data_IF_735684678073
#
_entry.id   IF_735684678073
#
_cell.length_a   1.000
_cell.length_b   1.000
_cell.length_c   1.000
_cell.angle_alpha   90.00
_cell.angle_beta   90.00
_cell.angle_gamma   90.00
#
_symmetry.space_group_name_H-M   'P 1'
#
loop_
_entity.id
_entity.type
_entity.pdbx_description
1 polymer ?
#
# COMPACT_ATOMS: atom_id res chain seq x y z
N UNK A 1 1.75 -7.88 5.86
CA UNK A 1 0.46 -8.34 4.69
C UNK A 1 1.17 -8.16 3.84
N UNK A 2 -0.16 -8.97 2.78
CA UNK A 2 0.54 -8.61 1.24
C UNK A 2 0.71 -7.48 0.67
N UNK A 3 0.01 -6.39 0.85
CA UNK A 3 0.47 -5.26 0.56
C UNK A 3 1.59 -4.92 0.64
N UNK A 4 2.51 -4.94 1.90
CA UNK A 4 4.18 -4.89 2.21
C UNK A 4 4.71 -5.78 1.25
N UNK A 5 4.20 -7.02 0.96
CA UNK A 5 4.99 -7.97 -0.24
C UNK A 5 4.94 -7.32 -1.40
N UNK A 6 4.06 -7.16 -1.61
CA UNK A 6 3.84 -6.59 -3.10
C UNK A 6 4.63 -5.08 -3.75
N UNK A 7 4.53 -4.55 -2.71
CA UNK A 7 5.71 -3.01 -2.71
C UNK A 7 7.12 -3.60 -2.20
N UNK A 8 7.47 -4.62 -1.40
CA UNK A 8 8.32 -5.37 -1.57
C UNK A 8 9.51 -5.97 -3.18
N UNK A 9 8.38 -6.50 -3.55
CA UNK A 9 8.77 -7.40 -4.54
C UNK A 9 9.08 -6.87 -6.31
N UNK A 10 7.44 -6.00 -6.98
CA UNK A 10 7.09 -5.35 -7.92
C UNK A 10 8.17 -4.18 -8.20
N UNK A 11 8.27 -2.81 -7.09
CA UNK A 11 9.35 -1.64 -7.38
C UNK A 11 10.57 -2.78 -8.10
N UNK A 12 11.51 -3.55 -6.99
CA UNK A 12 12.80 -4.29 -7.79
C UNK A 12 12.63 -4.71 -9.42
N UNK A 13 11.49 -5.48 -9.41
CA UNK A 13 11.34 -5.86 -10.54
C UNK A 13 11.03 -5.16 -11.84
N UNK A 14 10.50 -4.15 -11.10
CA UNK A 14 10.52 -3.16 -12.46
C UNK A 14 11.59 -2.37 -12.62
N UNK A 15 12.54 -1.84 -11.53
CA UNK A 15 13.79 -1.83 -12.01
C UNK A 15 14.91 -2.14 -12.77
N UNK A 16 14.70 -3.85 -12.34
CA UNK A 16 15.38 -4.78 -13.28
C UNK A 16 15.31 -4.78 -15.00
N UNK A 17 13.82 -4.12 -14.74
CA UNK A 17 13.77 -4.03 -16.65
C UNK A 17 14.02 -2.45 -16.60
N UNK A 18 14.76 -1.74 -16.38
CA UNK A 18 15.43 -0.85 -16.87
C UNK A 18 14.41 0.75 -16.40
N UNK A 19 13.35 0.51 -15.51
CA UNK A 19 12.81 2.00 -15.18
C UNK A 19 13.55 2.82 -13.83
N UNK A 20 13.53 3.65 -13.67
CA UNK A 20 13.45 4.25 -12.89
C UNK A 20 12.43 4.52 -11.78
N UNK A 21 12.80 3.99 -10.54
CA UNK A 21 11.75 3.26 -9.47
C UNK A 21 11.98 4.03 -8.52
N UNK A 22 10.72 4.93 -7.82
CA UNK A 22 10.66 5.30 -6.31
C UNK A 22 9.27 4.27 -5.46
N UNK A 23 9.90 4.04 -4.51
CA UNK A 23 8.54 4.30 -3.67
C UNK A 23 8.69 4.64 -2.79
N UNK A 24 6.98 5.27 -1.80
CA UNK A 24 6.92 6.53 -0.81
C UNK A 24 6.08 6.13 -0.08
N UNK A 25 6.11 6.12 1.13
CA UNK A 25 5.58 5.15 2.51
C UNK A 25 5.74 6.05 3.05
N UNK A 26 5.08 6.06 4.73
CA UNK A 26 5.49 6.88 6.04
C UNK A 26 6.23 6.19 6.86
N UNK A 27 6.89 6.79 7.36
CA UNK A 27 8.07 6.20 8.15
C UNK A 27 7.82 6.09 9.92
N UNK A 28 7.40 5.26 9.88
CA UNK A 28 6.26 4.52 11.49
C UNK A 28 7.59 4.36 12.44
N UNK A 29 8.97 4.27 12.21
CA UNK A 29 9.83 3.66 13.13
C UNK A 29 11.50 4.51 12.40
N UNK A 30 12.31 4.41 13.21
CA UNK A 30 13.65 4.89 12.69
C UNK A 30 14.54 3.62 11.88
N UNK A 31 14.15 3.55 10.99
CA UNK A 31 14.76 2.52 10.24
C UNK A 31 15.96 2.62 10.08
N UNK A 32 16.84 2.02 10.53
CA UNK A 32 18.34 1.79 9.98
C UNK A 32 19.37 1.92 9.10
N UNK A 33 18.84 1.52 7.53
CA UNK A 33 19.26 1.71 6.88
C UNK A 33 18.99 2.97 5.90
N UNK A 34 17.48 4.02 6.83
CA UNK A 34 17.10 5.02 5.90
C UNK A 34 17.78 6.33 6.10
N UNK A 35 18.19 7.29 6.00
CA UNK A 35 19.44 8.80 5.95
C UNK A 35 18.52 9.57 5.48
N UNK A 36 18.71 10.98 6.63
CA UNK A 36 17.68 11.99 6.66
C UNK A 36 18.45 12.86 5.22
N UNK A 37 17.43 13.32 3.89
CA UNK A 37 17.56 13.87 2.82
C UNK A 37 17.71 15.62 3.07
N UNK A 38 17.60 15.58 4.34
CA UNK A 38 17.73 17.22 4.68
C UNK A 38 16.21 18.09 3.94
N UNK A 39 15.72 17.55 2.89
CA UNK A 39 14.43 17.87 2.82
C UNK A 39 13.48 18.12 3.46
N UNK A 40 12.52 19.07 3.54
CA UNK A 40 11.20 19.57 4.19
C UNK A 40 10.61 20.15 3.17
N UNK A 41 9.00 19.83 3.66
CA UNK A 41 8.35 20.91 2.59
C UNK A 41 6.82 21.10 3.43
N UNK A 42 6.19 22.09 3.18
CA UNK A 42 5.19 22.46 4.13
C UNK A 42 4.04 22.34 3.27
N UNK A 43 2.93 21.18 4.15
CA UNK A 43 1.65 20.62 3.46
C UNK A 43 0.52 20.91 4.11
N UNK A 44 -0.50 21.35 3.38
CA UNK A 44 -2.00 21.95 4.43
C UNK A 44 -2.73 20.99 4.41
N UNK A 45 -2.84 20.44 6.11
CA UNK A 45 -3.01 19.10 6.63
C UNK A 45 -4.66 19.62 7.55
N UNK A 46 -5.93 19.81 7.19
CA UNK A 46 -7.20 20.18 7.84
C UNK A 46 -6.83 21.22 7.83
N UNK A 47 -6.67 22.16 9.27
CA UNK A 47 -6.40 23.46 9.35
C UNK A 47 -5.12 24.09 10.15
N UNK A 48 -4.03 22.95 9.55
CA UNK A 48 -2.84 23.09 9.95
C UNK A 48 -1.89 23.02 8.84
N UNK A 49 -1.01 23.75 8.73
CA UNK A 49 0.16 23.88 8.48
C UNK A 49 1.30 22.73 8.51
N UNK A 50 1.47 21.75 8.08
CA UNK A 50 2.72 20.79 8.91
C UNK A 50 3.89 20.70 7.88
N UNK A 51 5.05 20.86 8.55
CA UNK A 51 6.09 20.55 8.18
C UNK A 51 6.87 18.77 7.93
N UNK A 52 7.01 18.23 6.56
CA UNK A 52 7.18 17.24 6.88
C UNK A 52 8.74 16.45 5.69
N UNK A 53 9.16 15.86 6.36
CA UNK A 53 10.81 15.49 6.06
C UNK A 53 10.37 14.24 5.45
N UNK A 54 11.77 13.79 4.36
CA UNK A 54 11.89 12.66 3.62
C UNK A 54 13.26 11.87 4.37
N UNK A 55 13.02 10.77 4.71
CA UNK A 55 14.18 10.04 4.25
C UNK A 55 14.35 9.18 3.29
N UNK A 56 15.33 8.77 3.00
CA UNK A 56 16.06 7.80 1.85
C UNK A 56 16.68 6.82 2.13
N UNK A 57 16.41 6.04 1.31
CA UNK A 57 17.05 4.27 1.02
C UNK A 57 17.16 4.02 -0.24
N UNK A 58 18.38 3.93 -0.36
CA UNK A 58 18.64 3.25 -2.23
C UNK A 58 18.82 1.39 -2.05
N UNK A 59 17.88 0.32 -2.18
CA UNK A 59 17.77 -0.88 -2.59
C UNK A 59 17.43 -1.52 -3.27
N UNK A 60 18.22 -2.65 -4.55
CA UNK A 60 17.84 -3.18 -5.13
C UNK A 60 17.48 -2.69 -6.03
N UNK A 61 17.81 -1.78 -6.49
CA UNK A 61 17.52 -0.84 -7.95
C UNK A 61 16.45 0.13 -8.13
N UNK A 62 16.03 0.66 -6.27
CA UNK A 62 14.46 1.44 -5.99
C UNK A 62 14.93 2.26 -5.27
N UNK A 63 15.08 3.27 -5.62
CA UNK A 63 14.48 4.90 -4.55
C UNK A 63 13.30 4.41 -3.43
N UNK A 64 13.88 4.53 -2.11
CA UNK A 64 12.78 3.83 -0.86
C UNK A 64 12.61 5.15 0.10
N UNK A 65 11.92 6.18 -0.13
CA UNK A 65 11.67 7.19 0.42
C UNK A 65 10.54 7.14 1.66
N UNK A 66 10.73 7.30 1.96
CA UNK A 66 9.84 7.37 3.99
C UNK A 66 9.39 9.25 4.16
N UNK A 67 8.31 9.30 4.03
CA UNK A 67 7.26 10.34 4.80
C UNK A 67 7.87 10.57 6.34
N UNK A 68 8.76 11.21 6.67
CA UNK A 68 8.78 11.43 8.45
C UNK A 68 7.99 12.35 9.26
N UNK A 69 7.11 12.36 10.02
CA UNK A 69 6.26 13.29 10.85
C UNK A 69 6.17 12.48 12.00
N UNK A 70 5.34 13.52 12.98
CA UNK A 70 5.28 12.99 14.19
C UNK A 70 3.37 12.02 14.31
N UNK A 71 3.17 12.25 13.31
CA UNK A 71 1.77 11.27 13.59
C UNK A 71 1.86 10.10 12.64
N UNK A 72 2.90 9.79 12.40
CA UNK A 72 3.37 8.24 12.01
C UNK A 72 4.42 7.77 12.53
N UNK A 73 5.48 8.45 13.34
CA UNK A 73 6.65 7.93 14.13
C UNK A 73 5.94 7.22 15.20
N UNK A 74 6.45 6.14 15.77
CA UNK A 74 6.54 5.49 17.14
C UNK A 74 4.76 4.44 17.07
N UNK A 75 4.64 4.06 16.21
CA UNK A 75 3.13 3.29 15.59
C UNK A 75 3.66 1.99 15.26
N UNK A 76 4.02 1.09 15.63
CA UNK A 76 4.87 -0.06 15.72
C UNK A 76 4.72 -1.04 16.56
N UNK A 77 3.96 -2.40 16.83
CA UNK A 77 3.77 -3.29 17.64
C UNK A 77 5.37 -3.38 18.76
N UNK A 78 6.78 -3.52 17.94
CA UNK A 78 7.53 -4.03 18.80
C UNK A 78 8.50 -2.64 19.55
N UNK A 79 8.02 -1.94 19.29
CA UNK A 79 7.94 -0.44 19.89
C UNK A 79 6.99 -0.16 21.01
N UNK A 80 5.95 0.36 20.74
CA UNK A 80 4.66 0.93 21.60
C UNK A 80 3.73 -0.12 21.47
N UNK A 81 3.45 -1.15 21.38
CA UNK A 81 2.41 -2.49 21.33
C UNK A 81 1.47 -1.73 20.34
N UNK A 82 1.63 -0.63 19.51
CA UNK A 82 0.49 -0.36 18.64
C UNK A 82 0.36 -0.79 17.34
N UNK A 83 -0.36 -0.89 16.41
CA UNK A 83 0.17 -1.35 15.06
C UNK A 83 -0.25 0.25 14.29
N UNK A 84 -0.42 -0.26 12.98
CA UNK A 84 0.18 0.98 11.96
C UNK A 84 -1.32 1.80 12.04
N UNK A 85 -1.98 1.26 11.38
CA UNK A 85 -3.82 1.84 11.38
C UNK A 85 -4.42 1.95 12.39
N UNK A 86 -3.88 1.66 13.33
CA UNK A 86 -5.12 1.97 14.90
C UNK A 86 -4.19 1.00 16.11
N UNK A 87 -4.41 1.60 17.32
CA UNK A 87 -4.17 0.86 18.19
C UNK A 87 -3.86 -0.37 18.41
N UNK A 88 -5.31 -1.20 18.14
CA UNK A 88 -5.28 -2.41 18.03
C UNK A 88 -6.37 -3.15 16.84
N UNK A 89 -6.20 -4.27 16.49
CA UNK A 89 -7.34 -5.22 15.57
C UNK A 89 -8.76 -4.35 15.91
N UNK A 90 -9.07 -4.05 14.97
CA UNK A 90 -10.92 -3.55 14.36
C UNK A 90 -10.80 -2.53 15.34
N UNK A 91 -9.77 -1.18 16.10
CA UNK A 91 -9.99 0.23 16.01
C UNK A 91 -9.01 0.70 15.12
N UNK A 92 -9.58 1.85 14.31
CA UNK A 92 -9.11 2.61 13.93
C UNK A 92 -8.05 3.97 14.73
N UNK A 93 -7.17 4.61 14.55
CA UNK A 93 -6.79 5.60 14.98
C UNK A 93 -7.80 7.19 14.18
N UNK A 94 -8.01 7.75 15.14
CA UNK A 94 -9.03 9.26 14.50
C UNK A 94 -8.64 9.95 13.65
N UNK A 95 -7.14 9.62 14.04
CA UNK A 95 -5.88 10.95 13.05
C UNK A 95 -5.76 10.18 11.48
N UNK A 96 -5.75 9.14 11.30
CA UNK A 96 -6.06 8.27 10.11
C UNK A 96 -5.73 9.47 8.78
N UNK A 97 -7.30 9.64 8.38
CA UNK A 97 -7.55 10.64 7.45
C UNK A 97 -6.44 12.14 7.31
N UNK A 98 -5.97 12.63 8.72
CA UNK A 98 -4.74 13.39 8.49
C UNK A 98 -3.77 13.02 8.08
N UNK A 99 -3.40 11.48 8.38
CA UNK A 99 -2.41 10.77 7.91
C UNK A 99 -2.05 10.66 6.62
N UNK A 100 -2.92 9.92 6.19
CA UNK A 100 -3.31 9.67 4.84
C UNK A 100 -3.14 10.70 4.11
N UNK A 101 -4.08 11.56 4.32
CA UNK A 101 -4.24 12.91 3.62
C UNK A 101 -2.75 13.62 3.24
N UNK A 102 -1.80 13.58 4.46
CA UNK A 102 -0.41 14.16 4.45
C UNK A 102 0.23 13.27 3.71
N UNK A 103 0.44 11.76 3.68
CA UNK A 103 0.94 11.04 3.00
C UNK A 103 0.76 11.17 1.32
N UNK A 104 -0.50 11.52 0.81
CA UNK A 104 -0.63 11.66 -0.59
C UNK A 104 0.01 12.64 -0.83
N UNK A 105 -0.09 14.41 -0.25
CA UNK A 105 0.32 15.50 -0.39
C UNK A 105 2.14 15.12 -0.43
N UNK A 106 2.67 14.56 0.50
CA UNK A 106 3.63 14.52 0.30
C UNK A 106 4.35 13.60 -0.71
N UNK A 107 3.45 12.67 -0.71
CA UNK A 107 4.37 12.05 -2.08
C UNK A 107 4.11 12.57 -3.56
N UNK A 108 3.17 13.53 -3.78
CA UNK A 108 3.44 14.35 -4.82
C UNK A 108 4.46 15.31 -5.01
N UNK A 109 4.76 15.80 -4.10
CA UNK A 109 6.35 16.73 -3.80
C UNK A 109 7.63 15.79 -4.11
N UNK A 110 7.31 14.53 -3.54
CA UNK A 110 8.56 13.62 -3.38
C UNK A 110 9.56 13.93 -4.56
N UNK A 111 8.69 13.53 -6.28
CA UNK A 111 9.35 13.06 -7.41
C UNK A 111 10.24 14.91 -7.89
N UNK A 112 9.54 15.57 -7.84
CA UNK A 112 10.36 17.16 -7.62
C UNK A 112 11.53 17.46 -7.25
N UNK A 113 11.05 17.60 -5.45
CA UNK A 113 12.05 18.00 -4.77
C UNK A 113 13.14 17.50 -4.06
N UNK A 114 13.48 15.86 -4.44
CA UNK A 114 14.12 15.44 -4.35
C UNK A 114 14.97 14.51 -5.01
N UNK A 115 16.61 15.20 -4.86
CA UNK A 115 17.46 15.55 -6.29
C UNK A 115 18.62 13.48 -5.32
N UNK A 116 18.36 12.53 -6.12
CA UNK A 116 18.33 11.41 -6.01
C UNK A 116 19.36 10.93 -6.68
N UNK A 117 20.75 10.42 -6.63
CA UNK A 117 21.67 10.24 -7.17
C UNK A 117 22.09 8.54 -7.14
N UNK A 118 21.63 7.85 -6.30
CA UNK A 118 22.46 6.80 -6.13
C UNK A 118 22.14 5.66 -7.25
N UNK A 119 21.42 6.28 -8.36
CA UNK A 119 21.13 4.90 -9.42
C UNK A 119 22.57 5.57 -10.03
N UNK A 120 23.25 4.26 -11.10
CA UNK A 120 23.88 4.82 -11.95
C UNK A 120 23.61 5.27 -13.36
N UNK A 121 21.93 5.23 -13.78
CA UNK A 121 21.93 5.12 -15.13
C UNK A 121 20.67 6.38 -14.74
N UNK A 122 20.66 6.95 -13.82
CA UNK A 122 19.46 8.36 -13.34
C UNK A 122 20.16 8.87 -12.48
N UNK A 123 19.77 10.49 -12.63
CA UNK A 123 20.54 11.42 -11.60
C UNK A 123 19.52 12.57 -11.45
N UNK A 124 19.31 13.52 -10.24
CA UNK A 124 18.68 14.50 -10.31
C UNK A 124 17.28 14.48 -9.80
N UNK A 125 16.63 15.20 -9.72
CA UNK A 125 14.93 14.70 -9.71
C UNK A 125 14.58 13.48 -10.27
N UNK A 126 12.64 13.39 -10.13
CA UNK A 126 12.41 12.27 -10.70
C UNK A 126 11.48 12.93 -12.10
N UNK A 127 10.95 14.17 -11.89
CA UNK A 127 10.15 15.18 -12.13
C UNK A 127 9.20 14.97 -12.47
N UNK A 128 8.37 15.31 -13.54
CA UNK A 128 6.94 15.61 -14.14
C UNK A 128 6.19 14.58 -14.57
N UNK A 129 7.30 14.08 -15.47
CA UNK A 129 6.80 12.77 -16.08
C UNK A 129 6.89 11.17 -15.72
N UNK A 130 6.09 11.27 -14.72
CA UNK A 130 5.98 10.58 -14.30
C UNK A 130 4.48 9.47 -14.05
N UNK A 131 4.45 7.90 -13.82
CA UNK A 131 3.67 7.27 -13.73
C UNK A 131 2.78 7.47 -12.29
N UNK A 132 2.14 7.87 -11.23
CA UNK A 132 1.77 7.10 -9.77
C UNK A 132 1.36 6.18 -10.04
N UNK A 133 1.20 4.82 -8.81
CA UNK A 133 0.92 3.51 -8.41
C UNK A 133 0.50 3.94 -7.49
N UNK A 134 -0.91 4.46 -6.99
CA UNK A 134 -1.40 4.47 -5.72
C UNK A 134 -2.12 3.52 -5.65
N UNK A 135 -1.41 2.47 -4.15
CA UNK A 135 -2.25 1.29 -3.67
C UNK A 135 -3.47 1.55 -1.97
N UNK A 136 -4.13 0.77 -2.56
CA UNK A 136 -5.42 1.09 -1.78
C UNK A 136 -5.94 2.08 -0.99
N UNK A 137 -6.88 2.04 -0.29
CA UNK A 137 -7.75 3.88 0.09
C UNK A 137 -6.22 4.58 1.06
N UNK A 138 -5.60 4.00 1.71
CA UNK A 138 -4.93 5.22 2.34
C UNK A 138 -3.48 5.73 1.21
N UNK A 139 -4.17 5.98 -0.24
CA UNK A 139 -3.11 6.26 -1.08
C UNK A 139 -4.30 7.12 -2.27
N UNK A 140 -5.74 6.66 -1.98
CA UNK A 140 -6.69 6.83 -2.97
C UNK A 140 -7.17 8.41 -3.03
N UNK A 141 -6.22 9.49 -2.07
CA UNK A 141 -6.50 10.80 -2.39
C UNK A 141 -5.39 11.61 -3.42
N UNK A 142 -4.30 10.57 -3.31
CA UNK A 142 -3.71 11.15 -4.69
C UNK A 142 -3.78 11.67 -5.94
N UNK A 143 -4.67 10.50 -6.30
CA UNK A 143 -5.26 11.23 -8.23
C UNK A 143 -6.26 12.67 -7.75
N UNK A 144 -6.80 12.56 -6.55
CA UNK A 144 -7.28 13.77 -6.78
C UNK A 144 -6.67 14.89 -6.19
N UNK A 145 -5.27 14.81 -5.59
CA UNK A 145 -4.85 16.42 -5.17
C UNK A 145 -4.18 16.50 -6.45
N UNK A 146 -3.66 15.47 -7.33
CA UNK A 146 -2.66 15.78 -8.39
C UNK A 146 -3.47 16.92 -9.80
N UNK A 147 -5.04 16.42 -9.38
CA UNK A 147 -5.90 16.82 -10.53
C UNK A 147 -6.38 18.14 -10.33
N UNK A 148 -6.63 18.74 -8.25
CA UNK A 148 -6.76 19.49 -8.18
C UNK A 148 -5.70 20.95 -7.71
N UNK A 149 -5.13 20.20 -7.39
CA UNK A 149 -3.95 21.18 -6.86
C UNK A 149 -2.52 21.62 -8.22
N UNK A 150 -2.19 20.48 -8.74
CA UNK A 150 -1.20 20.46 -9.79
C UNK A 150 -0.97 21.21 -10.74
N UNK A 151 -2.27 19.83 -11.48
CA UNK A 151 -2.48 20.35 -12.82
C UNK A 151 -3.02 21.45 -13.11
N UNK A 152 -3.69 22.35 -12.66
CA UNK A 152 -4.37 23.55 -12.85
C UNK A 152 -3.01 24.23 -12.59
N UNK A 153 -1.78 24.41 -12.22
CA UNK A 153 -0.51 25.31 -11.74
C UNK A 153 0.18 24.93 -13.14
N UNK A 154 0.04 24.07 -14.09
CA UNK A 154 0.96 23.60 -14.78
C UNK A 154 1.64 22.22 -14.99
N UNK A 155 1.64 21.94 -13.79
CA UNK A 155 2.16 20.42 -12.80
C UNK A 155 1.87 19.29 -12.94
N UNK A 156 2.60 18.57 -13.58
CA UNK A 156 2.44 17.52 -13.73
C UNK A 156 0.98 17.28 -15.04
N UNK A 157 1.77 17.70 -15.98
CA UNK A 157 1.01 17.79 -16.97
C UNK A 157 0.46 16.26 -17.69
N UNK A 158 0.97 15.59 -18.05
CA UNK A 158 1.62 14.47 -18.59
C UNK A 158 1.71 13.15 -17.56
N UNK A 159 1.68 13.56 -16.34
CA UNK A 159 1.75 12.19 -15.07
C UNK A 159 0.20 11.61 -15.21
N UNK A 160 0.56 10.71 -14.96
CA UNK A 160 -1.04 9.59 -14.74
C UNK A 160 -0.83 8.68 -13.48
N UNK A 161 -2.01 8.47 -12.68
CA UNK A 161 -2.12 7.57 -11.68
C UNK A 161 -3.32 6.16 -12.06
N UNK A 162 -2.08 4.83 -11.80
CA UNK A 162 -2.88 3.97 -11.35
C UNK A 162 -3.32 3.67 -10.21
N UNK A 163 -4.42 2.93 -9.84
CA UNK A 163 -4.88 2.91 -8.72
C UNK A 163 -5.24 1.48 -8.35
N UNK A 164 -4.18 0.97 -7.64
CA UNK A 164 -4.22 -0.99 -7.52
C UNK A 164 -5.07 -0.68 -6.01
N UNK A 165 -6.35 -2.11 -6.42
CA UNK A 165 -6.97 -2.09 -5.47
C UNK A 165 -6.46 -3.80 -4.79
N UNK A 166 -5.67 -3.69 -3.82
CA UNK A 166 -5.27 -5.02 -2.88
C UNK A 166 -6.52 -5.65 -2.04
N UNK A 167 -7.22 -4.80 -1.74
CA UNK A 167 -8.38 -5.25 -0.74
C UNK A 167 -9.39 -4.61 -0.35
N UNK A 168 -10.49 -4.50 -1.24
CA UNK A 168 -11.75 -4.20 -1.47
C UNK A 168 -12.63 -3.40 -0.40
N UNK A 169 -12.26 -4.21 0.71
CA UNK A 169 -13.05 -4.41 1.98
C UNK A 169 -12.89 -2.99 3.16
N UNK A 170 -11.61 -2.69 2.97
CA UNK A 170 -10.93 -1.85 3.34
C UNK A 170 -11.05 0.06 2.81
N UNK A 171 -11.92 0.75 2.61
CA UNK A 171 -12.19 1.46 1.53
C UNK A 171 -12.06 2.78 2.30
N UNK A 172 -11.64 3.15 3.45
CA UNK A 172 -11.38 4.44 3.93
C UNK A 172 -13.08 5.61 4.09
N UNK A 173 -14.13 5.00 4.44
CA UNK A 173 -15.15 5.28 4.67
C UNK A 173 -15.31 6.28 5.41
N UNK A 174 -15.50 7.36 5.93
CA UNK A 174 -15.57 8.42 6.68
C UNK A 174 -16.39 9.21 6.83
N UNK A 175 -17.07 9.61 8.15
CA UNK A 175 -18.12 10.75 7.97
C UNK A 175 -18.25 11.92 7.14
N UNK A 176 -19.26 12.00 6.38
CA UNK A 176 -19.46 13.29 5.46
C UNK A 176 -18.76 14.59 5.92
N UNK A 177 -18.98 15.04 6.66
CA UNK A 177 -18.58 16.24 7.57
C UNK A 177 -16.85 16.65 6.94
N UNK A 178 -16.28 15.52 7.31
CA UNK A 178 -14.73 15.09 7.02
C UNK A 178 -13.86 15.62 6.01
N UNK A 179 -15.22 15.48 4.77
CA UNK A 179 -14.55 16.45 3.45
C UNK A 179 -13.99 17.51 3.77
N UNK A 180 -14.36 18.74 4.33
CA UNK A 180 -13.60 20.04 4.65
C UNK A 180 -11.89 19.69 5.31
N UNK A 181 -11.97 18.83 5.64
CA UNK A 181 -10.29 18.45 6.23
C UNK A 181 -9.25 18.06 5.05
N UNK A 182 -10.31 17.70 4.12
CA UNK A 182 -9.19 17.31 2.93
C UNK A 182 -8.32 18.32 2.31
N UNK A 183 -8.64 19.31 2.20
CA UNK A 183 -8.50 20.56 1.18
C UNK A 183 -8.64 20.73 0.24
N UNK A 184 -9.29 19.97 -0.24
CA UNK A 184 -9.70 19.50 -1.98
C UNK A 184 -11.00 20.16 -2.14
N UNK A 185 -11.08 20.94 -3.36
CA UNK A 185 -12.33 22.45 -3.60
C UNK A 185 -13.63 20.99 -4.25
N UNK A 186 -14.85 21.50 -3.98
CA UNK A 186 -16.14 21.10 -3.63
C UNK A 186 -16.48 20.25 -5.18
N UNK A 187 -15.74 20.98 -5.76
CA UNK A 187 -16.01 20.20 -7.83
C UNK A 187 -15.61 18.37 -7.42
N UNK A 188 -14.80 18.06 -6.31
CA UNK A 188 -14.53 16.50 -6.36
C UNK A 188 -15.13 16.05 -5.13
N UNK A 189 -16.27 16.63 -4.37
CA UNK A 189 -16.99 16.03 -3.56
C UNK A 189 -17.76 14.76 -4.37
N UNK A 190 -18.09 15.27 -5.02
CA UNK A 190 -19.24 14.11 -5.71
C UNK A 190 -18.85 13.11 -5.98
N UNK A 191 -17.24 12.85 -6.22
CA UNK A 191 -16.50 11.65 -6.16
C UNK A 191 -16.02 10.60 -5.02
N UNK A 192 -16.39 11.39 -3.59
CA UNK A 192 -16.18 11.07 -2.47
C UNK A 192 -17.79 9.97 -1.74
N UNK A 193 -18.73 11.21 -2.41
CA UNK A 193 -20.13 10.99 -1.56
C UNK A 193 -20.96 9.51 -1.88
N UNK A 194 -20.83 8.98 -0.82
CA UNK A 194 -21.29 7.50 -0.80
C UNK A 194 -22.31 7.37 0.51
N UNK A 195 -23.23 6.36 -0.14
CA UNK A 195 -24.38 5.76 0.69
C UNK A 195 -23.52 4.47 1.44
N UNK A 196 -23.41 4.15 2.43
CA UNK A 196 -22.83 3.52 3.14
C UNK A 196 -23.92 2.22 3.48
N UNK A 197 -24.99 0.98 3.04
CA UNK A 197 -25.27 0.24 3.31
C UNK A 197 -25.10 -0.74 4.28
N UNK A 198 -24.06 -1.02 5.05
CA UNK A 198 -23.69 -1.13 5.82
C UNK A 198 -24.29 -1.19 7.27
N UNK A 199 -24.54 -2.12 8.14
CA UNK A 199 -25.42 -1.63 9.51
C UNK A 199 -24.25 -1.43 10.51
N UNK A 200 -22.98 -1.58 10.52
CA UNK A 200 -22.04 -1.51 11.24
C UNK A 200 -21.11 -0.35 10.79
N UNK A 201 -20.51 0.38 11.36
CA UNK A 201 -20.95 1.12 12.69
C UNK A 201 -22.26 1.84 12.35
N UNK A 202 -22.90 2.54 11.14
CA UNK A 202 -24.51 3.22 11.26
C UNK A 202 -24.04 3.56 9.68
N UNK A 203 -25.37 3.36 9.23
CA UNK A 203 -26.07 3.14 7.43
C UNK A 203 -25.93 4.93 7.31
N UNK A 204 -25.85 4.84 6.11
CA UNK A 204 -25.86 6.66 5.93
C UNK A 204 -25.08 7.59 5.08
N UNK A 205 -24.97 8.60 4.75
CA UNK A 205 -24.12 9.26 3.97
C UNK A 205 -22.42 9.50 4.54
N UNK A 206 -21.64 8.89 3.79
CA UNK A 206 -20.32 8.90 4.01
C UNK A 206 -19.29 9.44 2.81
N UNK A 207 -17.66 10.04 3.47
CA UNK A 207 -17.26 9.76 1.89
C UNK A 207 -16.55 8.75 2.07
N UNK A 208 -16.15 7.90 1.05
CA UNK A 208 -15.61 7.28 0.05
C UNK A 208 -13.99 7.24 -0.23
N UNK A 209 -12.94 7.23 0.26
CA UNK A 209 -11.54 7.69 -0.36
C UNK A 209 -11.15 6.51 -1.33
N UNK A 210 -11.62 5.33 -1.45
CA UNK A 210 -11.50 4.56 -2.39
C UNK A 210 -12.67 4.82 -3.87
N UNK A 211 -13.56 5.14 -3.56
CA UNK A 211 -14.28 5.44 -4.68
C UNK A 211 -13.88 5.99 -5.61
N UNK A 212 -13.21 7.49 -4.48
CA UNK A 212 -12.69 8.62 -5.51
C UNK A 212 -11.40 7.97 -5.94
N UNK A 213 -10.85 7.38 -5.78
CA UNK A 213 -9.37 6.76 -5.83
C UNK A 213 -10.09 6.26 -7.39
N UNK A 214 -10.94 5.37 -7.41
CA UNK A 214 -11.43 4.64 -8.97
C UNK A 214 -12.02 5.33 -9.35
N UNK A 215 -12.48 6.89 -9.39
CA UNK A 215 -13.11 7.59 -10.34
C UNK A 215 -12.25 8.74 -10.64
N UNK A 216 -11.22 8.58 -9.86
CA UNK A 216 -10.33 10.05 -10.38
C UNK A 216 -8.73 9.48 -10.76
N UNK A 217 -8.96 8.28 -10.88
CA UNK A 217 -7.38 7.57 -11.48
C UNK A 217 -7.63 7.30 -13.06
N UNK A 218 -6.70 7.52 -14.06
CA UNK A 218 -6.56 6.91 -15.37
C UNK A 218 -6.68 5.48 -15.46
N UNK A 219 -6.55 4.37 -14.31
CA UNK A 219 -6.61 3.18 -14.57
C UNK A 219 -6.26 2.65 -13.15
N UNK A 220 -7.49 1.70 -13.08
CA UNK A 220 -7.88 0.73 -12.11
C UNK A 220 -7.04 -0.80 -12.48
N UNK A 221 -6.71 -1.35 -11.38
CA UNK A 221 -5.86 -2.53 -11.49
C UNK A 221 -6.08 -3.05 -9.73
N UNK A 222 -6.16 -4.56 -9.86
CA UNK A 222 -5.92 -5.41 -8.92
C UNK A 222 -5.42 -6.49 -9.06
N UNK A 223 -5.19 -7.37 -8.32
CA UNK A 223 -4.00 -8.30 -7.46
C UNK A 223 -3.80 -9.55 -8.26
N UNK A 224 -5.45 -10.02 -8.87
CA UNK A 224 -5.95 -11.10 -9.82
C UNK A 224 -6.92 -10.92 -11.20
N UNK A 225 -6.87 -11.50 -12.10
CA UNK A 225 -7.71 -10.92 -13.16
C UNK A 225 -9.28 -11.96 -12.49
N UNK A 226 -8.93 -13.08 -11.75
CA UNK A 226 -10.92 -13.54 -11.19
C UNK A 226 -11.43 -12.42 -10.17
N UNK A 227 -10.43 -11.96 -9.44
CA UNK A 227 -10.83 -10.86 -8.22
C UNK A 227 -11.57 -9.76 -9.11
N UNK A 228 -10.93 -9.27 -10.30
CA UNK A 228 -11.41 -8.20 -10.76
C UNK A 228 -12.84 -8.94 -11.11
N UNK A 229 -13.06 -10.34 -12.09
CA UNK A 229 -14.45 -10.16 -12.19
C UNK A 229 -15.56 -10.19 -10.71
N UNK A 230 -14.95 -11.01 -9.59
CA UNK A 230 -15.86 -10.70 -8.45
C UNK A 230 -16.19 -9.48 -8.42
N UNK A 231 -15.00 -8.23 -8.17
CA UNK A 231 -15.48 -6.86 -7.83
C UNK A 231 -16.35 -6.50 -8.42
N UNK A 232 -16.36 -6.96 -9.84
CA UNK A 232 -17.84 -6.12 -10.44
C UNK A 232 -19.12 -6.81 -10.43
N UNK A 233 -19.08 -8.03 -9.89
CA UNK A 233 -20.17 -9.19 -10.01
C UNK A 233 -21.05 -8.55 -9.34
N UNK A 234 -21.42 -8.07 -8.60
CA UNK A 234 -22.47 -7.94 -7.37
C UNK A 234 -21.95 -6.55 -6.34
N UNK A 235 -22.66 -6.35 -5.76
CA UNK A 235 -22.77 -5.13 -4.29
C UNK A 235 -21.97 -5.90 -3.37
N UNK A 236 -22.38 -7.01 -3.61
CA UNK A 236 -21.63 -8.22 -1.86
C UNK A 236 -20.17 -7.97 -2.55
N UNK A 237 -19.89 -8.55 -3.04
CA UNK A 237 -18.44 -8.43 -3.99
C UNK A 237 -17.31 -7.54 -3.99
N UNK A 238 -17.89 -6.32 -4.58
CA UNK A 238 -17.39 -5.71 -4.72
C UNK A 238 -17.46 -4.30 -3.75
N UNK A 239 -18.22 -4.77 -2.03
CA UNK A 239 -18.66 -4.37 -1.41
C UNK A 239 -19.15 -2.63 -1.44
N UNK A 240 -20.46 -2.93 -2.35
CA UNK A 240 -21.03 -1.69 -2.91
C UNK A 240 -19.87 -0.84 -3.45
N UNK A 241 -18.86 -0.94 -3.91
CA UNK A 241 -18.41 -0.43 -5.04
C UNK A 241 -18.21 -0.97 -6.60
N UNK A 242 -18.66 -2.14 -6.30
CA UNK A 242 -19.38 -3.34 -7.80
C UNK A 242 -19.48 -1.96 -9.23
N UNK A 243 -20.59 -0.99 -8.72
CA UNK A 243 -20.91 0.09 -9.87
C UNK A 243 -19.95 1.02 -10.59
N UNK A 244 -19.29 1.48 -9.70
CA UNK A 244 -18.41 2.38 -9.51
C UNK A 244 -16.97 1.63 -10.75
N UNK A 245 -16.73 0.54 -9.86
CA UNK A 245 -15.72 -0.29 -10.46
C UNK A 245 -15.83 -0.76 -12.24
N UNK A 246 -17.12 -1.08 -12.66
CA UNK A 246 -17.54 -1.74 -13.91
C UNK A 246 -18.07 -0.04 -14.43
N UNK A 247 -18.25 0.81 -14.23
CA UNK A 247 -17.92 2.07 -15.16
C UNK A 247 -17.24 2.47 -15.88
N UNK A 248 -15.85 2.59 -14.49
CA UNK A 248 -14.29 2.50 -15.41
C UNK A 248 -13.79 1.59 -15.67
N UNK A 249 -13.88 -0.30 -15.33
CA UNK A 249 -12.91 -0.95 -15.94
C UNK A 249 -12.33 -1.00 -15.18
N UNK A 250 -11.61 -2.54 -14.79
CA UNK A 250 -10.81 -3.10 -13.95
C UNK A 250 -9.98 -4.18 -14.49
N UNK A 251 -8.73 -4.13 -14.25
CA UNK A 251 -7.41 -4.97 -14.80
C UNK A 251 -7.03 -6.21 -13.68
N UNK A 252 -6.76 -7.03 -13.77
CA UNK A 252 -6.06 -7.90 -12.63
C UNK A 252 -4.84 -8.71 -13.21
N UNK A 253 -3.77 -8.50 -12.26
CA UNK A 253 -2.70 -8.81 -12.62
C UNK A 253 -2.31 -9.56 -11.59
N UNK A 254 -1.92 -10.88 -11.01
CA UNK A 254 -1.81 -11.89 -10.45
C UNK A 254 -0.12 -11.23 -9.79
N UNK A 255 -0.25 -11.53 -8.48
CA UNK A 255 0.69 -11.09 -7.34
C UNK A 255 2.26 -12.03 -7.87
N UNK A 256 3.54 -11.73 -8.05
CA UNK A 256 4.51 -12.20 -8.28
C UNK A 256 4.92 -12.78 -6.31
N UNK A 257 6.14 -13.36 -6.16
CA UNK A 257 6.44 -13.63 -4.69
C UNK A 257 7.94 -13.29 -5.04
N UNK A 258 8.71 -13.05 -3.64
CA UNK A 258 10.04 -12.74 -4.06
C UNK A 258 10.91 -14.20 -3.82
N UNK A 259 11.19 -14.39 -4.99
CA UNK A 259 11.89 -15.57 -5.04
C UNK A 259 13.35 -16.22 -4.68
N UNK A 260 13.69 -15.17 -4.05
CA UNK A 260 15.44 -14.80 -3.34
C UNK A 260 14.98 -14.72 -1.75
N UNK A 261 14.04 -14.38 -1.22
CA UNK A 261 13.37 -14.89 0.14
C UNK A 261 12.83 -16.04 -0.21
N UNK A 262 11.93 -16.44 -0.48
CA UNK A 262 11.02 -17.61 -0.64
C UNK A 262 11.89 -18.69 -1.38
N UNK A 263 12.63 -19.51 -0.98
CA UNK A 263 13.53 -20.15 -1.91
C UNK A 263 14.07 -21.67 -1.33
N UNK A 264 13.17 -22.46 -0.91
CA UNK A 264 13.54 -23.77 -0.34
C UNK A 264 15.03 -24.36 -0.79
N UNK A 265 15.96 -24.44 -1.71
CA UNK A 265 17.63 -24.01 -2.06
C UNK A 265 18.32 -23.66 -0.98
N UNK A 266 17.56 -22.33 -0.98
CA UNK A 266 18.77 -21.37 0.32
C UNK A 266 18.23 -21.12 1.17
N UNK A 267 16.93 -21.21 1.48
CA UNK A 267 16.40 -20.48 2.46
C UNK A 267 16.91 -19.95 3.75
N UNK A 268 16.92 -20.42 5.18
CA UNK A 268 17.60 -20.07 6.48
C UNK A 268 17.29 -20.46 7.32
N UNK A 269 15.80 -20.65 7.46
CA UNK A 269 15.08 -21.07 8.79
C UNK A 269 14.67 -22.55 8.45
N UNK A 270 14.53 -23.16 7.12
CA UNK A 270 14.63 -24.24 6.98
C UNK A 270 16.43 -25.99 7.42
N UNK A 271 16.40 -26.40 8.34
CA UNK A 271 17.08 -27.05 8.08
C UNK A 271 17.56 -28.26 7.25
N UNK A 272 16.65 -28.70 6.05
CA UNK A 272 17.46 -29.17 5.17
C UNK A 272 16.73 -28.15 4.09
N UNK A 273 17.67 -27.70 3.19
CA UNK A 273 16.96 -27.90 1.79
C UNK A 273 16.98 -28.73 0.73
N UNK A 274 15.78 -27.95 0.14
CA UNK A 274 15.45 -29.38 -1.62
C UNK A 274 14.93 -28.04 -2.56
N UNK A 275 15.22 -29.19 -3.52
CA UNK A 275 14.86 -28.53 -4.66
C UNK A 275 13.43 -29.95 -5.04
N UNK A 276 12.40 -29.50 -6.27
CA UNK A 276 11.94 -29.90 -7.10
C UNK A 276 11.92 -31.82 -7.13
N UNK A 277 13.28 -31.81 -7.50
CA UNK A 277 14.15 -33.40 -7.35
C UNK A 277 14.17 -33.71 -6.12
N UNK A 278 14.17 -33.27 -4.99
CA UNK A 278 14.80 -33.57 -3.42
C UNK A 278 13.45 -33.77 -2.10
N UNK A 279 12.43 -33.19 -2.96
CA UNK A 279 11.63 -32.73 -1.94
C UNK A 279 10.96 -33.87 -1.14
N UNK A 280 10.25 -35.37 -2.19
CA UNK A 280 10.29 -36.26 -1.40
C UNK A 280 11.25 -36.92 -0.42
N UNK A 281 12.38 -36.92 -0.20
CA UNK A 281 13.24 -37.52 0.84
C UNK A 281 12.94 -36.09 2.03
N UNK A 282 13.21 -34.50 1.55
CA UNK A 282 13.45 -33.44 2.40
C UNK A 282 12.49 -33.27 2.58
N UNK A 283 11.06 -33.00 2.70
CA UNK A 283 9.82 -32.59 3.58
C UNK A 283 9.28 -33.62 4.24
N UNK A 284 9.74 -35.02 4.49
CA UNK A 284 9.30 -35.72 5.47
C UNK A 284 10.33 -35.54 6.71
N UNK A 285 11.41 -34.93 6.81
CA UNK A 285 12.49 -34.26 7.64
C UNK A 285 12.09 -33.12 8.31
N UNK A 286 11.79 -31.96 7.23
CA UNK A 286 11.29 -31.02 7.36
C UNK A 286 9.46 -31.25 8.24
N UNK A 287 9.00 -31.91 8.13
CA UNK A 287 7.58 -32.51 8.38
C UNK A 287 8.42 -32.73 10.32
N UNK A 288 8.96 -33.46 10.31
CA UNK A 288 9.19 -34.18 11.70
C UNK A 288 9.77 -33.27 12.82
N UNK A 289 10.71 -31.93 12.03
CA UNK A 289 11.09 -30.76 12.89
C UNK A 289 9.74 -30.03 13.02
N UNK A 290 8.56 -29.95 12.23
CA UNK A 290 7.74 -29.01 12.78
C UNK A 290 6.77 -29.84 13.64
N UNK A 291 6.72 -30.76 13.62
CA UNK A 291 5.81 -31.57 14.33
C UNK A 291 6.23 -31.58 15.80
N UNK A 292 7.78 -31.98 16.09
CA UNK A 292 8.66 -32.02 16.78
C UNK A 292 8.16 -30.47 17.81
N UNK A 293 8.93 -29.18 17.05
CA UNK A 293 8.75 -27.94 17.13
C UNK A 293 7.29 -27.57 17.88
N UNK A 294 6.51 -28.17 17.55
CA UNK A 294 4.82 -27.27 17.75
C UNK A 294 3.89 -28.44 18.60
N UNK A 295 4.99 -29.88 18.94
CA UNK A 295 4.30 -30.43 20.11
C UNK A 295 3.49 -31.80 19.49
N UNK A 296 3.15 -31.75 18.29
CA UNK A 296 2.86 -32.90 17.27
C UNK A 296 3.38 -34.20 17.50
N UNK A 297 2.57 -35.33 17.83
CA UNK A 297 3.05 -37.31 17.03
C UNK A 297 4.04 -36.84 15.99
N UNK A 298 5.89 -37.08 16.25
CA UNK A 298 6.63 -37.40 14.97
C UNK A 298 6.18 -37.88 14.20
N UNK A 299 5.29 -38.33 13.60
CA UNK A 299 5.28 -39.12 12.53
C UNK A 299 4.99 -38.83 11.04
N UNK A 300 6.22 -39.25 10.26
CA UNK A 300 5.96 -38.51 8.82
C UNK A 300 4.90 -39.56 7.68
N UNK A 301 3.78 -40.35 8.05
CA UNK A 301 2.61 -40.57 7.79
C UNK A 301 1.53 -39.94 7.57
N UNK A 302 1.09 -39.17 8.90
CA UNK A 302 0.29 -37.97 9.06
C UNK A 302 0.03 -37.32 9.10
N UNK A 303 -0.59 -37.16 8.10
CA UNK A 303 -1.09 -35.87 6.96
C UNK A 303 -0.58 -34.27 8.16
N UNK A 304 -0.14 -33.17 8.06
CA UNK A 304 -0.24 -31.80 8.51
C UNK A 304 -0.92 -31.18 7.35
N UNK A 305 -1.57 -30.22 8.32
CA UNK A 305 -2.44 -29.13 7.96
C UNK A 305 -1.81 -27.32 8.35
N UNK A 306 -1.44 -26.80 7.68
CA UNK A 306 -0.73 -25.69 8.07
C UNK A 306 -1.97 -24.48 7.59
N UNK A 307 -2.38 -23.75 8.63
CA UNK A 307 -3.32 -22.00 8.39
C UNK A 307 -2.34 -21.11 8.93
N UNK A 308 -2.06 -20.00 7.66
CA UNK A 308 -1.33 -18.99 8.41
C UNK A 308 -2.24 -17.76 7.54
N UNK A 309 -2.76 -17.20 8.60
CA UNK A 309 -3.80 -15.79 8.25
C UNK A 309 -3.66 -15.17 9.14
N UNK A 310 -4.69 -14.13 8.96
CA UNK A 310 -4.56 -13.32 10.16
C UNK A 310 -6.05 -13.78 10.55
N UNK A 311 -6.50 -13.50 11.95
CA UNK A 311 -7.64 -13.65 12.66
C UNK A 311 -8.44 -12.80 12.64
N UNK A 312 -9.17 -12.73 11.25
CA UNK A 312 -10.25 -11.39 11.35
C UNK A 312 -11.45 -11.65 11.30
N UNK A 313 -12.31 -11.10 12.34
CA UNK A 313 -13.56 -11.51 11.71
C UNK A 313 -14.55 -11.21 10.45
#
# INVERSE_FOLDING_TARGET
GGLGDVLGGLPPAMAANGHRVMTISPRYDQYKDAWDTEVTIEVKVGDRTETVRFFHCYKRGVDRVFVDHPLFLEKVWGKTASKIYGPITGEDYKDNQLRFSLLCQAALEAPRVLNLNSSKYFSGPYGEEVVFIANDWHTALLPCYLKAIYKPKGIYNTAKVAFCIHNIAYQGRFAFAYFSLLNLPDEFKSSFDFIDGYDKPVKGRKINWMKAGILESDKVLTVSPYYAKELVSSADKGVELDNFIRKVGIFGIVNGMDVQEWNPLTDKYTTVKYDASTVTDAKPLLKEALQAEVGLPVDRDIPVIGFIGRLEE
#
